data_IF_845526245717
#
_entry.id   IF_845526245717
#
_cell.length_a   1.000
_cell.length_b   1.000
_cell.length_c   1.000
_cell.angle_alpha   90.00
_cell.angle_beta   90.00
_cell.angle_gamma   90.00
#
_symmetry.space_group_name_H-M   'P 1'
#
loop_
_entity.id
_entity.type
_entity.pdbx_description
1 polymer ?
#
# COMPACT_ATOMS: atom_id res chain seq x y z
N UNK A 1 18.03 26.91 -22.58
CA UNK A 1 18.14 28.44 -23.03
C UNK A 1 18.17 29.12 -21.99
N UNK A 2 18.61 30.68 -22.30
CA UNK A 2 18.16 31.78 -21.16
C UNK A 2 17.00 31.78 -20.45
N UNK A 3 16.10 32.14 -21.98
CA UNK A 3 14.81 32.17 -21.25
C UNK A 3 14.16 30.96 -20.16
N UNK A 4 14.16 29.69 -20.32
CA UNK A 4 13.63 28.47 -19.75
C UNK A 4 14.68 28.24 -18.63
N UNK A 5 15.85 29.14 -18.74
CA UNK A 5 16.57 29.33 -17.17
C UNK A 5 15.66 30.27 -16.15
N UNK A 6 15.65 31.09 -17.05
CA UNK A 6 14.60 32.73 -16.25
C UNK A 6 13.37 32.13 -15.82
N UNK A 7 12.94 31.73 -16.58
CA UNK A 7 11.33 30.67 -15.84
C UNK A 7 11.47 30.03 -15.45
N UNK A 8 12.59 28.95 -15.14
CA UNK A 8 12.13 28.10 -14.01
C UNK A 8 12.90 28.39 -12.76
N UNK A 9 13.71 29.75 -12.79
CA UNK A 9 13.91 30.64 -11.47
C UNK A 9 12.13 31.22 -11.09
N UNK A 10 11.95 31.87 -11.93
CA UNK A 10 10.59 32.65 -11.74
C UNK A 10 9.83 32.08 -10.93
N UNK A 11 9.45 30.53 -11.61
CA UNK A 11 8.35 29.49 -11.37
C UNK A 11 8.83 29.22 -9.78
N UNK A 12 10.07 28.77 -9.24
CA UNK A 12 10.81 28.32 -8.21
C UNK A 12 11.12 28.83 -6.97
N UNK A 13 11.11 30.26 -7.41
CA UNK A 13 11.81 31.73 -6.28
C UNK A 13 13.20 30.90 -5.99
N UNK A 14 13.92 30.31 -7.15
CA UNK A 14 15.31 30.22 -6.44
C UNK A 14 15.73 31.85 -6.51
N UNK A 15 17.03 31.49 -5.62
CA UNK A 15 18.06 32.51 -5.28
C UNK A 15 19.47 32.59 -5.97
N UNK A 16 20.26 33.16 -6.21
CA UNK A 16 21.73 32.68 -6.74
C UNK A 16 22.20 31.96 -5.62
N UNK A 17 22.73 30.56 -5.57
CA UNK A 17 23.37 29.49 -4.88
C UNK A 17 22.57 28.01 -4.78
N UNK A 18 20.88 28.19 -5.00
CA UNK A 18 20.16 27.45 -4.60
C UNK A 18 20.49 26.57 -6.01
N UNK A 19 20.00 25.10 -5.54
CA UNK A 19 20.11 24.22 -6.61
C UNK A 19 18.62 23.55 -7.10
N UNK A 20 18.72 23.63 -8.61
CA UNK A 20 17.27 22.93 -9.21
C UNK A 20 17.36 21.72 -9.73
N UNK A 21 16.20 20.78 -8.83
CA UNK A 21 16.06 19.22 -9.49
C UNK A 21 15.43 19.26 -10.16
N UNK A 22 15.18 18.51 -11.76
CA UNK A 22 14.30 18.05 -12.64
C UNK A 22 14.54 16.43 -12.51
N UNK A 23 13.61 16.15 -13.45
CA UNK A 23 12.74 14.94 -13.56
C UNK A 23 11.83 15.00 -14.90
N UNK A 24 12.21 14.22 -15.70
CA UNK A 24 11.48 13.87 -17.32
C UNK A 24 11.09 12.83 -17.60
N UNK A 25 9.95 12.46 -17.62
CA UNK A 25 10.16 10.83 -18.35
C UNK A 25 8.14 10.96 -17.69
N UNK A 26 7.75 9.53 -18.08
CA UNK A 26 6.42 9.17 -17.36
C UNK A 26 5.86 10.03 -16.28
N UNK A 27 5.08 10.46 -15.99
CA UNK A 27 5.01 11.39 -14.59
C UNK A 27 4.33 10.87 -13.53
N UNK A 28 4.41 9.62 -13.11
CA UNK A 28 4.08 8.77 -11.80
C UNK A 28 5.70 8.62 -11.37
N UNK A 29 6.46 7.95 -12.78
CA UNK A 29 8.02 7.66 -12.28
C UNK A 29 9.41 8.92 -12.47
N UNK A 30 8.53 10.18 -12.51
CA UNK A 30 9.21 11.60 -12.45
C UNK A 30 8.52 11.74 -11.25
N UNK A 31 7.94 11.71 -10.49
CA UNK A 31 6.97 12.41 -9.32
C UNK A 31 7.90 11.27 -8.15
N UNK A 32 7.95 10.17 -8.47
CA UNK A 32 8.34 9.14 -7.31
C UNK A 32 9.58 9.74 -7.56
N UNK A 33 10.99 10.08 -8.20
CA UNK A 33 12.27 10.01 -8.23
C UNK A 33 12.33 11.26 -7.46
N UNK A 34 11.70 12.55 -8.02
CA UNK A 34 12.02 13.88 -7.07
C UNK A 34 11.26 14.15 -5.59
N UNK A 35 10.20 12.93 -5.39
CA UNK A 35 9.63 12.66 -3.99
C UNK A 35 10.98 12.20 -2.77
N UNK A 36 11.31 10.51 -3.93
CA UNK A 36 12.71 10.17 -3.29
C UNK A 36 14.06 11.12 -2.93
N UNK A 37 14.21 12.12 -4.31
CA UNK A 37 15.51 13.13 -4.25
C UNK A 37 15.59 14.10 -2.83
N UNK A 38 14.24 14.68 -2.69
CA UNK A 38 13.44 16.05 -1.86
C UNK A 38 14.35 15.07 -0.42
N UNK A 39 13.78 13.83 -0.09
CA UNK A 39 13.86 13.50 1.42
C UNK A 39 15.14 13.38 1.54
N UNK A 40 15.67 12.16 0.34
CA UNK A 40 17.35 12.04 0.49
C UNK A 40 18.30 13.77 0.87
N UNK A 41 17.95 14.22 0.44
CA UNK A 41 18.82 15.71 0.22
C UNK A 41 18.49 16.62 1.84
N UNK A 42 17.05 16.64 2.22
CA UNK A 42 16.57 17.10 3.13
C UNK A 42 17.25 16.32 4.10
N UNK A 43 17.79 14.95 4.29
CA UNK A 43 18.47 14.00 5.64
C UNK A 43 19.62 14.06 5.59
N UNK A 44 20.40 14.85 4.20
CA UNK A 44 21.78 14.71 4.36
C UNK A 44 22.36 16.09 4.66
N UNK A 45 21.25 17.25 4.62
CA UNK A 45 21.89 18.46 4.79
C UNK A 45 20.85 18.68 6.26
N UNK A 46 20.67 17.87 6.96
CA UNK A 46 19.50 18.27 8.20
C UNK A 46 18.60 18.65 8.36
N UNK A 47 17.80 18.89 7.16
CA UNK A 47 16.55 20.14 7.49
C UNK A 47 15.13 19.13 7.89
N UNK A 48 15.56 17.93 8.28
CA UNK A 48 14.42 17.20 8.89
C UNK A 48 14.98 17.22 10.32
N UNK A 49 13.55 18.27 11.10
CA UNK A 49 13.43 18.14 12.42
C UNK A 49 12.69 17.23 13.03
N UNK A 50 13.30 16.28 13.60
CA UNK A 50 12.66 14.88 13.87
C UNK A 50 12.21 15.04 15.35
N UNK A 51 12.06 16.33 16.07
CA UNK A 51 11.36 16.66 17.00
C UNK A 51 10.17 17.04 16.85
N UNK A 52 9.73 17.51 15.72
CA UNK A 52 8.75 18.19 15.30
C UNK A 52 7.48 17.11 14.79
N UNK A 53 6.37 17.48 15.25
CA UNK A 53 5.18 16.15 15.15
C UNK A 53 4.56 17.10 13.47
N UNK A 54 4.63 16.46 12.36
CA UNK A 54 3.93 17.01 11.29
C UNK A 54 3.22 16.32 10.64
N UNK A 55 1.84 16.67 10.94
CA UNK A 55 0.66 16.03 10.36
C UNK A 55 0.25 16.18 8.90
N UNK A 56 -0.32 15.77 7.86
CA UNK A 56 -0.37 15.84 6.58
C UNK A 56 -1.89 15.08 6.19
N UNK A 57 -3.03 15.38 5.67
CA UNK A 57 -3.56 14.60 5.25
C UNK A 57 -3.52 14.60 3.07
N UNK A 58 -3.84 13.29 3.23
CA UNK A 58 -3.50 12.67 1.83
C UNK A 58 -4.88 12.37 1.20
N UNK A 59 -5.41 13.50 0.12
CA UNK A 59 -6.79 13.08 -0.21
C UNK A 59 -6.82 13.07 -1.74
N UNK A 60 -8.25 12.43 -2.55
CA UNK A 60 -8.18 12.85 -4.12
C UNK A 60 -7.34 11.91 -4.36
N UNK A 61 -7.08 10.76 -4.33
CA UNK A 61 -5.99 9.70 -4.58
C UNK A 61 -6.55 9.12 -5.55
N UNK A 62 -5.93 8.59 -6.56
CA UNK A 62 -6.66 7.82 -8.03
C UNK A 62 -7.51 6.87 -7.26
N UNK A 63 -8.69 6.69 -7.96
CA UNK A 63 -9.70 5.92 -7.43
C UNK A 63 -8.95 4.20 -8.16
N UNK A 64 -8.21 4.42 -9.54
CA UNK A 64 -7.71 2.79 -10.26
C UNK A 64 -6.55 3.29 -10.56
N UNK A 65 -5.73 2.36 -10.70
CA UNK A 65 -4.47 1.76 -11.63
C UNK A 65 -4.39 1.09 -12.70
N UNK A 66 -3.94 1.19 -13.84
CA UNK A 66 -3.63 0.38 -14.97
C UNK A 66 -2.49 -0.77 -14.22
N UNK A 67 -3.12 -1.74 -14.24
CA UNK A 67 -2.00 -2.92 -14.06
C UNK A 67 -1.48 -3.56 -15.62
N UNK A 68 0.16 -3.08 -16.19
CA UNK A 68 0.83 -3.28 -17.27
C UNK A 68 0.93 -4.99 -17.34
N UNK A 69 1.00 -5.31 -16.29
CA UNK A 69 1.32 -6.96 -16.36
C UNK A 69 -0.01 -7.65 -17.04
N UNK A 70 -0.96 -7.37 -15.60
CA UNK A 70 -2.37 -7.93 -15.67
C UNK A 70 -3.31 -7.92 -17.13
N UNK A 71 -2.65 -6.54 -17.80
CA UNK A 71 -3.46 -6.08 -18.80
C UNK A 71 -4.79 -5.48 -18.36
N UNK A 72 -5.19 -5.04 -16.86
CA UNK A 72 -6.42 -4.83 -16.46
C UNK A 72 -6.36 -3.17 -15.13
N UNK A 73 -7.90 -3.30 -14.72
CA UNK A 73 -7.14 -1.71 -14.10
C UNK A 73 -7.52 -2.55 -12.62
N UNK A 74 -6.61 -2.13 -11.72
CA UNK A 74 -7.10 -2.19 -10.03
C UNK A 74 -7.17 -1.07 -9.85
N UNK A 75 -8.01 -1.32 -8.38
CA UNK A 75 -8.37 -0.39 -7.56
C UNK A 75 -7.31 0.03 -6.42
N UNK A 76 -7.19 1.59 -6.27
CA UNK A 76 -5.89 2.12 -5.55
C UNK A 76 -6.19 1.23 -4.01
N UNK A 77 -7.16 1.63 -3.67
CA UNK A 77 -7.86 1.56 -2.83
C UNK A 77 -8.53 -0.33 -2.05
N UNK A 78 -9.75 0.01 -2.26
CA UNK A 78 -10.43 -1.20 -2.67
C UNK A 78 -12.09 -1.01 -3.70
N UNK A 79 -12.64 -2.21 -3.70
CA UNK A 79 -13.94 -2.20 -4.49
C UNK A 79 -14.66 -1.28 -4.26
N UNK A 80 -14.96 -1.32 -3.17
CA UNK A 80 -15.89 -0.15 -2.38
C UNK A 80 -15.99 1.34 -2.34
N UNK A 81 -14.70 1.98 -1.96
CA UNK A 81 -14.25 3.00 -2.07
C UNK A 81 -15.44 4.03 -2.98
N UNK A 82 -15.92 5.01 -2.84
CA UNK A 82 -16.75 5.90 -3.64
C UNK A 82 -15.64 6.67 -4.76
N UNK A 83 -16.30 6.91 -5.26
CA UNK A 83 -15.35 8.37 -6.21
C UNK A 83 -16.13 9.78 -5.36
N UNK A 84 -14.95 10.97 -6.07
CA UNK A 84 -15.28 11.99 -5.03
C UNK A 84 -16.74 12.43 -5.71
N UNK A 85 -17.18 13.25 -5.62
CA UNK A 85 -18.39 14.06 -5.97
C UNK A 85 -18.58 14.90 -7.38
N UNK A 86 -17.34 15.27 -7.99
CA UNK A 86 -16.88 15.49 -8.89
C UNK A 86 -16.91 14.58 -10.06
N UNK A 87 -16.54 13.44 -9.63
CA UNK A 87 -16.66 11.90 -10.40
C UNK A 87 -18.00 11.13 -9.96
N UNK A 88 -18.39 11.02 -9.34
CA UNK A 88 -19.68 10.67 -9.21
C UNK A 88 -20.27 9.70 -10.28
N UNK A 89 -20.72 10.55 -11.44
CA UNK A 89 -21.26 10.21 -12.78
C UNK A 89 -20.21 9.91 -13.82
N UNK A 90 -19.08 10.14 -13.80
CA UNK A 90 -18.08 9.99 -14.70
C UNK A 90 -16.47 9.05 -14.42
N UNK A 91 -16.44 8.33 -13.02
CA UNK A 91 -15.36 7.81 -13.33
C UNK A 91 -15.49 6.56 -13.99
N UNK A 92 -16.46 6.21 -14.68
CA UNK A 92 -16.90 5.20 -15.73
C UNK A 92 -16.12 5.25 -17.24
N UNK A 93 -16.02 6.19 -17.47
CA UNK A 93 -16.29 6.58 -18.22
C UNK A 93 -14.46 7.39 -18.59
N UNK A 94 -14.06 7.52 -17.54
CA UNK A 94 -12.48 7.81 -17.96
C UNK A 94 -11.36 7.49 -16.16
N UNK A 95 -11.67 6.04 -16.17
CA UNK A 95 -10.98 5.49 -14.75
C UNK A 95 -9.98 5.81 -14.39
N UNK A 96 -8.71 6.27 -15.66
CA UNK A 96 -7.63 6.44 -15.38
C UNK A 96 -7.52 8.08 -15.14
N UNK A 97 -8.86 9.15 -14.83
CA UNK A 97 -8.90 10.22 -14.20
C UNK A 97 -9.41 10.01 -12.98
N UNK A 98 -10.09 9.36 -12.61
CA UNK A 98 -11.21 9.38 -11.55
C UNK A 98 -10.68 9.50 -10.31
N UNK A 99 -10.98 10.26 -9.30
CA UNK A 99 -10.41 10.53 -7.89
C UNK A 99 -11.07 9.32 -6.98
N UNK A 100 -10.89 8.76 -6.02
CA UNK A 100 -11.28 7.99 -4.79
C UNK A 100 -11.86 9.14 -3.55
N UNK A 101 -12.91 9.21 -3.03
CA UNK A 101 -13.20 9.95 -2.05
C UNK A 101 -12.42 9.09 -0.84
N UNK A 102 -11.30 8.99 -0.50
CA UNK A 102 -9.90 8.38 0.11
C UNK A 102 -9.62 8.83 0.73
N UNK A 103 -8.90 8.76 2.24
CA UNK A 103 -8.19 10.04 3.21
C UNK A 103 -7.28 9.29 3.98
N UNK A 104 -6.06 9.77 3.83
CA UNK A 104 -5.17 8.83 4.80
C UNK A 104 -4.83 9.96 5.67
N UNK A 105 -3.95 9.65 7.25
CA UNK A 105 -3.42 10.61 7.76
C UNK A 105 -2.26 10.74 7.92
N UNK A 106 -0.98 11.40 7.23
CA UNK A 106 0.30 10.87 7.48
C UNK A 106 0.85 11.68 8.68
N UNK A 107 1.81 11.28 9.19
CA UNK A 107 2.73 12.24 10.35
C UNK A 107 4.14 11.68 9.96
N UNK A 108 5.10 12.88 9.80
CA UNK A 108 6.37 12.84 9.65
C UNK A 108 6.93 11.18 8.84
N UNK A 109 6.15 11.41 7.40
CA UNK A 109 6.17 10.22 6.65
C UNK A 109 5.64 8.98 6.97
N UNK A 110 5.00 8.53 7.81
CA UNK A 110 4.54 7.36 8.37
C UNK A 110 2.89 7.61 8.12
N UNK A 111 1.89 7.04 7.52
CA UNK A 111 0.41 6.72 7.24
C UNK A 111 0.07 6.49 8.84
N UNK A 112 -0.65 7.04 9.48
CA UNK A 112 -1.10 6.05 10.91
C UNK A 112 -2.35 5.89 10.74
N UNK A 113 -3.14 5.98 9.90
CA UNK A 113 -4.49 5.32 9.08
C UNK A 113 -4.94 6.32 8.02
N UNK A 114 -5.78 5.37 7.43
CA UNK A 114 -6.53 5.59 5.94
C UNK A 114 -7.78 4.99 6.52
N UNK A 115 -8.76 5.62 5.05
CA UNK A 115 -10.40 5.40 5.30
C UNK A 115 -10.67 5.99 3.89
N UNK A 116 -11.86 5.75 3.75
CA UNK A 116 -12.75 6.31 2.49
C UNK A 116 -14.28 6.48 2.93
N UNK A 117 -14.94 7.39 1.89
CA UNK A 117 -16.43 6.88 1.77
C UNK A 117 -16.93 5.80 0.99
N UNK A 118 -17.51 5.05 1.42
CA UNK A 118 -18.25 3.74 0.76
C UNK A 118 -18.94 4.00 -0.26
N UNK A 119 -19.08 3.22 -1.52
CA UNK A 119 -20.19 2.96 -1.92
C UNK A 119 -21.46 2.57 -1.48
N UNK A 120 -22.35 3.01 -1.50
CA UNK A 120 -23.55 2.51 -0.96
C UNK A 120 -24.99 2.43 -2.37
N UNK A 121 -24.40 2.77 -3.52
CA UNK A 121 -25.70 2.67 -4.24
C UNK A 121 -24.88 1.39 -5.36
N UNK A 122 -26.07 0.58 -5.25
CA UNK A 122 -25.85 -0.55 -5.88
C UNK A 122 -25.53 -0.64 -7.66
N UNK A 123 -26.12 0.58 -8.51
CA UNK A 123 -25.41 0.45 -9.66
C UNK A 123 -24.11 1.28 -10.15
N UNK A 124 -23.59 1.82 -8.60
CA UNK A 124 -22.69 2.43 -8.80
C UNK A 124 -21.67 1.33 -8.48
N UNK A 125 -21.78 0.39 -7.42
CA UNK A 125 -21.16 -1.04 -7.14
C UNK A 125 -20.97 -1.57 -8.51
N UNK A 126 -21.83 -1.89 -9.36
CA UNK A 126 -21.99 -2.56 -10.11
C UNK A 126 -20.93 -1.92 -11.65
N UNK A 127 -20.93 -0.87 -11.74
CA UNK A 127 -19.69 -0.01 -13.00
C UNK A 127 -18.33 -0.47 -11.99
N UNK A 128 -18.04 -0.12 -10.85
CA UNK A 128 -16.62 -0.33 -10.38
C UNK A 128 -16.07 -1.95 -10.46
N UNK A 129 -17.42 -3.20 -10.06
CA UNK A 129 -17.09 -4.03 -10.60
C UNK A 129 -16.86 -4.44 -12.30
N UNK A 130 -17.50 -4.02 -13.12
CA UNK A 130 -17.35 -3.88 -14.34
C UNK A 130 -15.85 -3.31 -15.05
N UNK A 131 -15.64 -2.22 -14.29
CA UNK A 131 -13.90 -1.77 -14.29
C UNK A 131 -12.75 -2.77 -14.20
N UNK A 132 -13.59 -3.25 -13.11
CA UNK A 132 -12.27 -4.22 -12.33
C UNK A 132 -12.08 -5.53 -13.47
N UNK A 133 -13.23 -5.68 -13.77
CA UNK A 133 -13.56 -7.15 -14.69
C UNK A 133 -13.79 -8.27 -13.87
N UNK A 134 -14.76 -8.02 -12.53
CA UNK A 134 -15.53 -8.80 -11.76
C UNK A 134 -16.63 -9.24 -12.09
N UNK A 135 -17.23 -10.26 -12.72
CA UNK A 135 -18.08 -10.43 -13.01
C UNK A 135 -19.51 -10.94 -12.41
N UNK A 136 -20.20 -11.31 -12.43
CA UNK A 136 -21.58 -11.20 -11.21
C UNK A 136 -21.25 -12.09 -10.42
N UNK A 137 -20.95 -13.30 -11.18
CA UNK A 137 -20.69 -14.55 -10.68
C UNK A 137 -19.76 -14.77 -9.43
N UNK A 138 -18.28 -14.10 -9.74
CA UNK A 138 -17.45 -13.88 -8.93
C UNK A 138 -17.75 -13.18 -8.17
N UNK A 139 -18.55 -11.80 -8.23
CA UNK A 139 -18.78 -11.05 -7.07
C UNK A 139 -19.91 -11.51 -5.61
N UNK A 140 -20.82 -12.00 -6.06
CA UNK A 140 -21.80 -13.32 -5.79
C UNK A 140 -20.58 -13.86 -4.82
N UNK A 141 -19.77 -14.62 -5.22
CA UNK A 141 -18.85 -16.04 -4.65
C UNK A 141 -18.18 -14.88 -3.35
N UNK A 142 -17.04 -13.45 -3.76
CA UNK A 142 -16.17 -12.97 -2.86
C UNK A 142 -17.21 -12.45 -1.74
N UNK A 143 -18.14 -11.32 -2.29
CA UNK A 143 -18.87 -10.56 -1.59
C UNK A 143 -20.45 -10.83 -1.19
N UNK A 144 -21.41 -11.59 -2.65
CA UNK A 144 -22.32 -12.30 -1.71
C UNK A 144 -23.23 -11.81 -0.93
N UNK A 145 -22.56 -11.58 0.70
CA UNK A 145 -23.13 -11.46 1.54
C UNK A 145 -23.33 -9.68 2.03
N UNK A 146 -22.31 -9.17 1.23
CA UNK A 146 -22.10 -7.52 1.34
C UNK A 146 -22.99 -7.03 0.67
N UNK A 147 -23.15 -7.61 -0.39
CA UNK A 147 -24.18 -6.85 -1.81
C UNK A 147 -25.74 -7.20 -1.26
N UNK A 148 -26.21 -8.33 -0.39
CA UNK A 148 -27.17 -8.87 -0.03
C UNK A 148 -27.52 -7.90 1.23
N UNK A 149 -26.96 -7.68 2.16
CA UNK A 149 -26.65 -6.60 2.84
C UNK A 149 -26.97 -5.37 2.84
N UNK A 150 -26.21 -4.94 1.33
CA UNK A 150 -26.32 -3.51 0.69
C UNK A 150 -28.39 -3.23 0.02
N UNK A 151 -28.59 -4.91 -0.14
CA UNK A 151 -29.89 -4.59 -0.75
C UNK A 151 -31.59 -4.15 -0.13
N UNK A 152 -30.90 -3.92 1.18
CA UNK A 152 -31.64 -3.52 2.46
C UNK A 152 -31.63 -2.26 2.33
N UNK A 153 -30.66 -1.04 1.46
CA UNK A 153 -30.74 0.08 1.55
C UNK A 153 -29.62 0.67 2.69
N UNK A 154 -28.34 0.33 2.54
CA UNK A 154 -27.25 1.13 3.48
C UNK A 154 -27.21 3.14 3.49
N UNK A 155 -27.25 3.17 4.33
CA UNK A 155 -26.89 3.98 4.85
C UNK A 155 -25.77 4.73 3.78
N UNK A 156 -25.73 6.52 3.40
CA UNK A 156 -24.09 6.92 3.49
C UNK A 156 -23.34 6.86 4.58
N UNK A 157 -22.29 6.18 4.39
CA UNK A 157 -21.06 5.70 5.69
C UNK A 157 -19.95 5.39 4.60
N UNK A 158 -19.14 5.86 5.29
CA UNK A 158 -17.61 5.77 5.90
C UNK A 158 -16.71 5.31 6.78
N UNK A 159 -15.47 5.85 7.17
CA UNK A 159 -14.73 5.39 7.98
C UNK A 159 -12.99 5.23 8.07
N UNK A 160 -12.61 5.66 8.85
CA UNK A 160 -10.85 5.31 9.00
C UNK A 160 -10.76 4.02 10.11
N UNK A 161 -9.41 4.02 9.66
CA UNK A 161 -8.70 2.89 10.86
C UNK A 161 -7.26 3.53 10.69
N UNK A 162 -7.10 2.99 11.85
CA UNK A 162 -5.39 3.78 12.87
C UNK A 162 -4.88 1.97 13.11
N UNK A 163 -3.23 2.51 12.27
CA UNK A 163 -2.39 1.30 12.39
C UNK A 163 -1.52 1.62 13.93
N UNK A 164 -2.08 1.18 15.21
CA UNK A 164 -1.73 1.23 16.30
C UNK A 164 -0.34 1.15 16.52
N UNK A 165 0.30 0.12 15.94
CA UNK A 165 1.99 -0.18 16.36
C UNK A 165 2.36 0.93 15.74
N UNK A 166 2.07 1.65 14.24
CA UNK A 166 3.13 2.87 13.71
C UNK A 166 2.53 4.03 14.77
N UNK A 167 1.37 4.04 15.76
CA UNK A 167 1.32 5.46 16.26
C UNK A 167 2.13 5.20 17.72
N UNK A 168 2.41 3.62 18.05
CA UNK A 168 3.32 2.89 19.03
C UNK A 168 4.94 3.36 19.22
N UNK A 169 4.98 3.35 17.80
CA UNK A 169 6.29 3.49 17.47
C UNK A 169 6.59 4.89 17.20
N UNK A 170 5.74 5.91 16.95
CA UNK A 170 5.94 7.11 16.57
C UNK A 170 6.31 8.13 18.56
N UNK A 171 5.26 7.40 19.56
CA UNK A 171 5.02 7.77 20.33
C UNK A 171 6.64 7.07 21.45
N UNK A 172 7.15 6.16 20.95
CA UNK A 172 7.80 5.78 21.70
C UNK A 172 9.51 6.03 21.06
N UNK A 173 9.26 7.07 19.87
CA UNK A 173 10.53 7.23 19.28
C UNK A 173 11.24 6.32 18.27
N UNK A 174 10.71 5.18 18.37
CA UNK A 174 11.28 3.85 17.80
C UNK A 174 11.63 4.02 16.03
N UNK A 175 12.48 3.46 15.82
CA UNK A 175 12.90 4.00 14.09
C UNK A 175 12.05 2.48 13.62
N UNK A 176 11.48 1.57 14.12
CA UNK A 176 11.26 0.12 13.81
C UNK A 176 9.85 -0.37 14.17
N UNK A 177 9.08 -0.81 13.73
CA UNK A 177 7.76 -1.14 14.29
C UNK A 177 7.76 -2.20 15.18
N UNK A 178 9.30 -3.09 14.36
CA UNK A 178 9.88 -4.58 15.48
C UNK A 178 10.06 -4.03 16.60
N UNK A 179 10.25 -2.61 16.92
CA UNK A 179 10.89 -2.40 18.34
C UNK A 179 9.38 -2.55 19.65
N UNK A 180 8.43 -2.04 18.85
CA UNK A 180 7.31 -1.89 19.68
C UNK A 180 6.27 -2.77 19.17
N UNK A 181 6.99 -3.85 18.83
CA UNK A 181 5.82 -5.81 18.43
C UNK A 181 6.71 -6.55 19.22
N UNK A 182 5.80 -7.23 20.45
CA UNK A 182 6.58 -8.12 21.16
C UNK A 182 6.80 -9.59 20.66
N UNK A 183 5.92 -9.99 19.44
CA UNK A 183 6.75 -10.80 18.52
C UNK A 183 6.73 -10.64 16.93
N UNK A 184 7.87 -10.01 16.58
CA UNK A 184 7.44 -9.06 15.21
C UNK A 184 8.03 -10.25 14.54
N UNK A 185 8.23 -10.14 12.87
CA UNK A 185 8.31 -11.49 12.29
C UNK A 185 9.37 -10.59 11.34
N UNK A 186 10.17 -11.60 10.30
CA UNK A 186 10.66 -11.12 9.47
C UNK A 186 9.66 -10.74 8.01
N UNK A 187 10.64 -9.82 7.60
CA UNK A 187 9.81 -9.68 6.10
C UNK A 187 9.28 -10.74 5.25
N UNK A 188 9.64 -11.86 5.16
CA UNK A 188 9.07 -12.98 4.67
C UNK A 188 7.86 -14.24 5.47
N UNK A 189 7.75 -13.12 6.73
CA UNK A 189 7.03 -14.17 7.56
C UNK A 189 7.02 -14.81 8.53
N UNK A 190 8.52 -15.32 8.59
CA UNK A 190 8.86 -16.07 9.54
C UNK A 190 9.23 -15.49 11.08
N UNK A 191 8.89 -16.55 12.13
CA UNK A 191 8.62 -16.35 13.24
C UNK A 191 10.10 -16.49 13.87
N UNK A 192 11.27 -15.88 14.43
CA UNK A 192 12.08 -15.97 14.90
C UNK A 192 12.11 -17.20 16.46
N UNK A 193 10.87 -16.86 17.18
CA UNK A 193 10.19 -17.52 17.94
C UNK A 193 10.28 -18.77 18.43
N UNK A 194 9.23 -18.93 17.25
CA UNK A 194 8.79 -20.62 17.18
C UNK A 194 9.40 -21.20 16.11
N UNK A 195 10.22 -20.56 14.94
CA UNK A 195 10.64 -20.89 13.91
C UNK A 195 9.46 -21.34 12.92
N UNK A 196 8.52 -20.91 12.66
CA UNK A 196 7.61 -20.77 11.88
C UNK A 196 7.31 -20.18 10.71
N UNK A 197 7.27 -20.06 9.37
CA UNK A 197 6.44 -21.55 9.02
C UNK A 197 7.20 -22.77 9.17
N UNK A 198 6.90 -24.31 9.47
CA UNK A 198 7.47 -25.15 8.97
C UNK A 198 6.96 -25.81 8.22
N UNK A 199 7.16 -26.83 7.60
CA UNK A 199 6.55 -27.95 6.70
C UNK A 199 5.78 -28.69 7.64
N UNK A 200 4.02 -29.09 7.23
CA UNK A 200 3.28 -30.02 8.07
C UNK A 200 3.60 -31.45 7.32
N UNK A 201 3.37 -32.07 8.20
CA UNK A 201 3.25 -33.48 7.36
C UNK A 201 2.13 -34.56 6.82
N UNK A 202 2.48 -34.99 6.22
CA UNK A 202 1.60 -36.21 5.32
C UNK A 202 -0.06 -36.36 6.19
N UNK A 203 0.26 -36.82 7.69
CA UNK A 203 -0.31 -36.64 8.26
C UNK A 203 -1.61 -35.39 8.63
N UNK A 204 -0.72 -34.49 8.68
CA UNK A 204 -1.63 -33.26 9.33
C UNK A 204 -2.49 -32.90 8.03
N UNK A 205 -1.77 -33.12 6.75
CA UNK A 205 -2.20 -32.72 5.64
C UNK A 205 -3.92 -32.93 5.36
N UNK A 206 -3.85 -34.52 5.82
CA UNK A 206 -4.78 -35.45 5.43
C UNK A 206 -6.14 -35.25 6.78
N UNK A 207 -5.56 -34.43 7.84
CA UNK A 207 -6.62 -34.37 9.37
C UNK A 207 -6.87 -33.15 8.40
N UNK A 208 -6.32 -31.91 7.56
CA UNK A 208 -6.68 -30.77 7.35
C UNK A 208 -7.88 -30.74 6.20
N UNK A 209 -7.82 -31.88 5.75
CA UNK A 209 -8.21 -32.32 4.18
C UNK A 209 -7.48 -31.56 3.05
N UNK A 210 -6.11 -30.85 2.64
CA UNK A 210 -5.32 -30.06 1.71
C UNK A 210 -4.68 -31.63 1.54
N UNK A 211 -5.17 -31.86 -0.03
CA UNK A 211 -4.42 -32.83 -0.61
C UNK A 211 -3.74 -32.34 -1.51
N UNK A 212 -3.20 -31.71 -1.52
CA UNK A 212 -1.78 -31.30 -2.38
C UNK A 212 -1.06 -32.14 -2.75
N UNK A 213 -1.35 -32.94 -4.04
CA UNK A 213 -0.29 -33.67 -4.83
C UNK A 213 0.92 -32.92 -5.37
N UNK A 214 2.30 -33.09 -4.73
CA UNK A 214 2.77 -32.02 -4.72
C UNK A 214 3.91 -32.11 -6.64
N UNK A 215 3.61 -30.81 -7.50
CA UNK A 215 4.45 -30.81 -8.51
C UNK A 215 5.99 -31.14 -8.37
N UNK A 216 6.71 -32.08 -9.18
CA UNK A 216 8.22 -32.80 -8.96
C UNK A 216 8.97 -30.83 -8.81
N UNK A 217 8.03 -30.11 -9.55
CA UNK A 217 9.25 -28.87 -8.93
C UNK A 217 9.02 -28.15 -7.89
N UNK A 218 7.88 -28.59 -6.58
CA UNK A 218 7.96 -28.36 -5.03
C UNK A 218 8.99 -28.92 -4.20
N UNK A 219 9.25 -29.93 -4.68
CA UNK A 219 10.39 -31.05 -3.73
C UNK A 219 11.87 -30.24 -4.17
N UNK A 220 11.77 -29.32 -5.31
CA UNK A 220 13.23 -28.71 -5.48
C UNK A 220 13.41 -27.74 -4.56
N UNK A 221 12.11 -26.56 -4.50
CA UNK A 221 12.08 -25.56 -3.30
C UNK A 221 12.48 -25.96 -2.07
N UNK A 222 12.24 -26.70 -1.71
CA UNK A 222 11.66 -27.49 0.05
C UNK A 222 13.67 -27.85 0.13
N UNK A 223 14.03 -28.74 -1.01
CA UNK A 223 15.29 -29.23 -0.48
C UNK A 223 16.75 -27.96 -1.10
N UNK A 224 15.87 -26.78 -1.40
CA UNK A 224 17.17 -25.77 -1.75
C UNK A 224 16.74 -24.76 -0.06
N UNK A 225 16.05 -25.18 0.55
CA UNK A 225 16.07 -24.33 1.82
C UNK A 225 17.67 -23.90 2.86
N UNK A 226 18.11 -22.90 3.02
CA UNK A 226 19.68 -23.06 3.67
C UNK A 226 19.30 -23.95 5.03
N UNK A 227 19.68 -24.50 5.20
CA UNK A 227 20.12 -25.12 6.19
C UNK A 227 21.03 -24.02 7.00
N UNK A 228 20.16 -23.98 7.84
CA UNK A 228 20.67 -23.31 9.36
C UNK A 228 22.00 -23.95 9.77
N UNK A 229 23.26 -23.49 9.52
CA UNK A 229 24.28 -24.12 10.34
C UNK A 229 24.16 -24.09 11.56
N UNK A 230 24.02 -24.83 12.13
CA UNK A 230 24.77 -23.89 13.94
C UNK A 230 25.86 -23.55 13.72
N UNK A 231 25.66 -21.98 14.50
CA UNK A 231 26.51 -21.07 15.01
C UNK A 231 27.49 -22.23 15.88
N UNK A 232 28.29 -22.68 15.63
CA UNK A 232 29.48 -23.57 16.62
C UNK A 232 29.98 -21.92 17.49
N UNK A 233 29.50 -21.97 19.02
CA UNK A 233 29.95 -21.16 19.83
C UNK A 233 31.52 -21.11 19.62
N UNK A 234 32.28 -20.55 19.03
CA UNK A 234 33.88 -20.12 19.46
C UNK A 234 34.28 -19.02 20.17
N UNK A 235 33.55 -19.42 21.46
CA UNK A 235 34.54 -18.40 22.65
C UNK A 235 35.00 -19.03 23.43
N UNK A 236 35.85 -19.65 23.31
CA UNK A 236 37.10 -20.15 24.59
C UNK A 236 38.45 -20.13 24.27
N UNK A 237 39.28 -19.27 24.14
CA UNK A 237 40.14 -19.25 24.87
C UNK A 237 40.67 -17.45 24.36
#
# INVERSE_FOLDING_TARGET
TDTERANAVAATGAEPGDCLFFAAGEPGAARSLLGAARVEIAGRLGLVDESAWRFVWITDAPMFEWDHDDERWNAVHHPFTAPTADWADGFADAPARALADAYDLVCNGNELGGGSIRIHRAAMQQQVFDILGIDQAEAAEKFGFLLEAFSYGPPPHGGIAFGWDRICMLLAGADSLRDVIAFPKTGAGYDPLTGAPTPITPAQRAEAGIDVIPDDESDAVAANAPRHGVIADERRN
#
